data_IF_855206025034
#
_entry.id   IF_855206025034
#
_cell.length_a   1.000
_cell.length_b   1.000
_cell.length_c   1.000
_cell.angle_alpha   90.00
_cell.angle_beta   90.00
_cell.angle_gamma   90.00
#
_symmetry.space_group_name_H-M   'P 1'
#
loop_
_entity.id
_entity.type
_entity.pdbx_description
1 polymer ?
#
# COMPACT_ATOMS: atom_id res chain seq x y z
N UNK A 1 28.53 -57.30 21.63
CA UNK A 1 28.90 -58.22 22.72
C UNK A 1 30.49 -57.96 23.34
N UNK A 2 30.61 -57.14 24.54
CA UNK A 2 32.10 -57.03 24.80
C UNK A 2 32.51 -58.49 25.67
N UNK A 3 33.42 -58.51 25.74
CA UNK A 3 34.07 -59.66 26.68
C UNK A 3 34.25 -59.42 28.28
N UNK A 4 33.64 -60.20 29.39
CA UNK A 4 33.94 -60.20 30.88
C UNK A 4 34.97 -59.45 31.96
N UNK A 5 34.80 -58.48 32.49
CA UNK A 5 35.50 -58.51 33.54
C UNK A 5 35.87 -59.74 34.45
N UNK A 6 37.19 -60.08 34.47
CA UNK A 6 37.46 -60.78 35.19
C UNK A 6 37.76 -60.06 37.10
N UNK A 7 37.60 -60.30 38.01
CA UNK A 7 37.42 -60.25 39.57
C UNK A 7 38.60 -59.94 39.72
N UNK A 8 40.03 -59.54 39.60
CA UNK A 8 41.25 -59.41 40.26
C UNK A 8 41.66 -59.02 41.74
N UNK A 9 42.12 -59.69 42.67
CA UNK A 9 42.27 -59.01 43.68
C UNK A 9 42.87 -57.52 43.48
N UNK A 10 42.11 -56.56 44.80
CA UNK A 10 43.66 -55.24 44.48
C UNK A 10 44.74 -55.42 45.24
N UNK A 11 45.39 -54.94 44.58
CA UNK A 11 47.56 -54.82 44.06
C UNK A 11 47.65 -54.13 45.50
N UNK A 12 48.11 -54.07 46.47
CA UNK A 12 48.93 -52.68 47.35
C UNK A 12 49.61 -51.51 46.28
N UNK A 13 50.13 -51.80 45.53
CA UNK A 13 50.48 -50.73 44.43
C UNK A 13 49.59 -50.11 43.17
N UNK A 14 48.24 -49.89 43.45
CA UNK A 14 47.88 -48.50 42.82
C UNK A 14 46.98 -49.50 41.39
N UNK A 15 46.83 -50.76 41.50
CA UNK A 15 46.69 -51.65 40.38
C UNK A 15 47.27 -52.61 39.74
N UNK A 16 48.35 -52.44 39.86
CA UNK A 16 49.42 -53.12 38.60
C UNK A 16 49.66 -54.39 39.44
N UNK A 17 49.37 -55.73 38.40
CA UNK A 17 49.38 -57.06 38.68
C UNK A 17 50.53 -57.61 38.38
N UNK A 18 50.76 -58.47 39.14
CA UNK A 18 51.50 -59.81 38.50
C UNK A 18 50.99 -60.16 37.46
N UNK A 19 51.99 -60.83 36.38
CA UNK A 19 51.85 -60.96 35.29
C UNK A 19 51.48 -59.92 34.29
N UNK A 20 51.83 -58.76 34.67
CA UNK A 20 51.03 -57.58 33.67
C UNK A 20 52.64 -57.22 32.86
N UNK A 21 52.32 -56.15 32.27
CA UNK A 21 53.35 -55.81 31.38
C UNK A 21 53.42 -54.27 32.01
N UNK A 22 55.29 -53.91 32.31
CA UNK A 22 55.63 -53.04 32.81
C UNK A 22 56.60 -52.42 32.37
N UNK A 23 56.35 -50.67 32.29
CA UNK A 23 57.74 -50.02 31.88
C UNK A 23 58.73 -48.76 32.93
N UNK A 24 59.65 -48.93 33.42
CA UNK A 24 60.16 -47.80 34.51
C UNK A 24 60.60 -47.06 33.45
N UNK A 25 60.12 -45.82 33.72
CA UNK A 25 60.21 -44.83 33.00
C UNK A 25 61.53 -43.77 33.05
N UNK A 26 61.96 -44.08 34.78
CA UNK A 26 63.14 -43.43 34.82
C UNK A 26 64.23 -44.00 34.74
N UNK A 27 64.19 -45.20 34.52
CA UNK A 27 65.53 -46.26 33.74
C UNK A 27 65.09 -46.50 32.20
N UNK A 28 64.08 -46.31 31.61
CA UNK A 28 63.63 -46.74 30.65
C UNK A 28 63.51 -48.04 30.01
N UNK A 29 63.32 -48.60 30.82
CA UNK A 29 63.49 -50.62 30.71
C UNK A 29 62.44 -51.24 30.87
N UNK A 30 61.70 -52.34 30.03
CA UNK A 30 60.33 -52.37 30.06
C UNK A 30 60.55 -54.32 30.31
N UNK A 31 59.36 -54.57 30.67
CA UNK A 31 59.49 -55.76 31.40
C UNK A 31 58.18 -56.38 31.31
N UNK A 32 57.91 -57.99 31.82
CA UNK A 32 56.73 -58.81 32.76
C UNK A 32 57.34 -58.38 34.89
N UNK A 33 56.11 -58.02 35.39
CA UNK A 33 55.82 -57.78 36.42
C UNK A 33 56.02 -59.19 36.91
N UNK A 34 56.96 -59.73 38.09
CA UNK A 34 56.73 -61.18 38.20
C UNK A 34 56.75 -61.38 40.13
N UNK A 35 56.97 -60.40 40.53
CA UNK A 35 57.15 -60.17 42.14
C UNK A 35 56.43 -58.89 42.70
N UNK A 36 55.25 -58.59 43.69
CA UNK A 36 54.97 -57.54 43.73
C UNK A 36 54.82 -57.87 45.43
N UNK A 37 55.60 -57.08 46.73
CA UNK A 37 55.45 -57.10 47.92
C UNK A 37 56.36 -56.48 49.05
N UNK A 38 56.96 -56.70 50.24
CA UNK A 38 57.87 -56.80 51.32
C UNK A 38 58.91 -57.63 51.03
N UNK A 39 60.40 -57.09 51.15
CA UNK A 39 61.41 -57.89 50.94
C UNK A 39 62.30 -58.09 52.45
N UNK A 40 63.23 -59.11 52.57
CA UNK A 40 63.91 -58.86 54.15
C UNK A 40 65.32 -58.57 53.79
N UNK A 41 65.54 -57.97 52.83
CA UNK A 41 66.85 -57.04 53.19
C UNK A 41 66.54 -55.49 52.73
N UNK A 42 65.50 -54.93 53.03
CA UNK A 42 64.96 -53.37 52.71
C UNK A 42 63.32 -53.43 53.08
N UNK A 43 62.83 -52.56 54.37
CA UNK A 43 61.24 -52.19 54.43
C UNK A 43 61.09 -51.80 53.27
N UNK A 44 59.73 -51.22 52.88
CA UNK A 44 59.07 -51.18 51.77
C UNK A 44 58.56 -52.26 50.74
N UNK A 45 57.05 -51.52 49.91
CA UNK A 45 56.91 -52.45 48.95
C UNK A 45 57.77 -53.05 47.68
N UNK A 46 58.57 -53.63 46.99
CA UNK A 46 58.91 -53.79 46.00
C UNK A 46 58.53 -54.79 44.62
N UNK A 47 58.62 -53.92 43.54
CA UNK A 47 58.54 -54.71 42.16
C UNK A 47 59.50 -55.87 41.63
N UNK A 48 59.24 -56.81 41.50
CA UNK A 48 60.26 -57.29 40.62
C UNK A 48 59.86 -57.86 39.15
N UNK A 49 61.20 -57.38 38.24
CA UNK A 49 60.29 -56.85 36.90
C UNK A 49 61.57 -57.97 36.36
N UNK A 50 60.76 -58.96 35.11
CA UNK A 50 61.47 -60.28 34.48
C UNK A 50 61.74 -58.38 33.31
N UNK A 51 63.22 -58.44 32.88
CA UNK A 51 62.91 -57.88 31.73
C UNK A 51 63.63 -58.70 30.70
N UNK A 52 62.57 -58.16 29.45
CA UNK A 52 62.47 -58.82 28.33
C UNK A 52 63.73 -59.26 27.16
N UNK A 53 64.88 -58.62 27.64
CA UNK A 53 66.22 -58.93 27.28
C UNK A 53 66.98 -59.48 28.25
N UNK A 54 67.37 -60.96 28.59
CA UNK A 54 67.79 -61.48 29.20
C UNK A 54 69.33 -61.29 29.52
N UNK A 55 69.87 -61.19 31.01
CA UNK A 55 70.92 -60.59 30.94
C UNK A 55 71.25 -59.67 31.04
N UNK A 56 70.21 -58.99 30.90
CA UNK A 56 70.18 -57.20 31.35
C UNK A 56 70.11 -56.50 33.16
N UNK A 57 69.34 -57.61 33.58
CA UNK A 57 68.94 -56.99 34.75
C UNK A 57 70.05 -57.45 36.11
N UNK A 58 69.95 -56.39 36.90
CA UNK A 58 71.06 -56.22 38.36
C UNK A 58 70.77 -57.46 38.81
N UNK A 59 69.83 -58.23 38.95
CA UNK A 59 70.05 -58.90 39.90
C UNK A 59 69.05 -60.74 39.12
N UNK A 60 69.15 -61.65 39.73
CA UNK A 60 68.98 -62.84 38.84
C UNK A 60 66.92 -63.46 39.57
N UNK A 61 66.86 -63.01 40.62
CA UNK A 61 65.96 -62.67 41.65
C UNK A 61 65.86 -63.51 43.21
N UNK A 62 67.57 -64.75 42.83
CA UNK A 62 67.56 -64.77 44.18
C UNK A 62 68.36 -64.11 45.72
N UNK A 63 68.10 -64.54 47.04
CA UNK A 63 68.47 -63.26 47.85
C UNK A 63 69.48 -64.62 48.84
N UNK A 64 70.76 -64.16 49.11
CA UNK A 64 70.97 -65.57 50.51
C UNK A 64 71.82 -66.70 49.39
N UNK A 65 72.27 -66.67 48.20
CA UNK A 65 73.36 -67.40 47.61
C UNK A 65 74.30 -68.04 49.13
N UNK A 66 74.07 -69.12 49.20
CA UNK A 66 75.36 -69.74 50.29
C UNK A 66 76.87 -69.77 49.33
N UNK A 67 78.18 -69.65 50.32
CA UNK A 67 79.54 -69.35 49.63
C UNK A 67 80.18 -70.29 50.47
N UNK A 68 81.50 -71.39 49.03
CA UNK A 68 82.52 -71.76 49.93
C UNK A 68 83.41 -72.49 48.91
N UNK A 69 84.36 -72.78 49.25
CA UNK A 69 85.54 -71.68 48.67
C UNK A 69 86.42 -71.95 48.30
N UNK A 70 87.51 -71.07 47.91
CA UNK A 70 89.38 -71.24 47.27
C UNK A 70 90.43 -71.57 48.48
N UNK A 71 90.86 -72.62 47.54
CA UNK A 71 92.36 -72.19 47.93
C UNK A 71 93.56 -74.24 47.70
N UNK A 72 94.88 -73.42 47.45
CA UNK A 72 95.94 -74.59 47.05
C UNK A 72 97.17 -73.92 46.99
N UNK A 73 98.03 -73.53 47.55
CA UNK A 73 99.74 -73.35 47.47
C UNK A 73 100.55 -74.28 48.18
N UNK A 74 101.75 -74.87 47.49
CA UNK A 74 102.35 -75.57 48.32
C UNK A 74 104.24 -75.16 48.59
N UNK A 75 104.83 -75.77 49.01
CA UNK A 75 105.99 -75.35 50.02
C UNK A 75 107.35 -74.92 49.04
N UNK A 76 107.91 -74.25 50.35
CA UNK A 76 109.43 -74.12 50.56
C UNK A 76 110.08 -75.46 49.83
N UNK A 77 111.57 -75.75 49.44
CA UNK A 77 112.63 -75.10 50.36
C UNK A 77 114.06 -73.93 50.31
N UNK A 78 114.71 -74.42 51.05
CA UNK A 78 116.11 -73.26 51.11
C UNK A 78 117.30 -73.38 50.90
N UNK A 79 118.41 -72.29 50.80
CA UNK A 79 119.90 -72.99 50.82
C UNK A 79 120.32 -71.84 51.81
N UNK A 80 121.71 -71.61 52.06
CA UNK A 80 122.60 -71.15 52.63
C UNK A 80 123.95 -70.96 52.18
N UNK A 81 124.44 -69.21 52.03
CA UNK A 81 125.72 -69.42 51.43
C UNK A 81 126.18 -68.12 52.25
N UNK A 82 127.49 -68.26 52.72
CA UNK A 82 128.01 -67.24 53.08
C UNK A 82 129.35 -65.68 51.56
N UNK A 83 129.32 -64.45 51.96
CA UNK A 83 129.53 -63.74 50.76
C UNK A 83 131.04 -62.77 51.38
N UNK A 84 131.40 -62.60 50.89
CA UNK A 84 133.05 -62.02 51.11
C UNK A 84 132.42 -60.33 50.79
N UNK A 85 132.84 -59.30 51.36
CA UNK A 85 132.72 -58.10 51.32
C UNK A 85 132.78 -57.72 49.83
N UNK A 86 133.45 -57.83 48.68
CA UNK A 86 134.10 -57.31 47.86
C UNK A 86 132.08 -57.91 47.30
N UNK A 87 132.14 -59.25 46.91
CA UNK A 87 130.74 -59.54 46.52
C UNK A 87 129.21 -59.03 46.74
N UNK A 88 129.59 -58.79 48.33
CA UNK A 88 127.97 -57.43 48.42
C UNK A 88 128.43 -55.78 48.25
N UNK A 89 129.53 -55.37 48.08
CA UNK A 89 130.02 -54.33 47.71
C UNK A 89 129.02 -53.93 46.01
N UNK A 90 129.91 -55.26 45.25
CA UNK A 90 129.54 -55.14 43.89
C UNK A 90 128.03 -54.93 43.61
N UNK A 91 127.06 -55.93 44.43
CA UNK A 91 126.07 -56.03 44.82
C UNK A 91 125.33 -55.05 44.88
N UNK A 92 126.05 -53.98 45.78
CA UNK A 92 125.51 -52.94 46.55
C UNK A 92 125.69 -51.63 44.90
N UNK A 93 126.64 -51.83 44.27
CA UNK A 93 127.10 -50.64 43.26
C UNK A 93 125.82 -51.31 42.14
N UNK A 94 125.94 -52.12 42.20
CA UNK A 94 124.97 -53.05 40.63
C UNK A 94 122.98 -52.73 41.34
N UNK A 95 123.26 -52.85 42.62
CA UNK A 95 121.61 -52.22 43.36
C UNK A 95 121.41 -50.50 43.08
N UNK A 96 122.78 -50.11 43.24
CA UNK A 96 122.30 -48.60 43.19
C UNK A 96 122.51 -47.88 41.98
N UNK A 97 123.07 -48.70 40.88
CA UNK A 97 122.42 -48.19 39.33
C UNK A 97 121.61 -48.56 39.45
N UNK A 98 120.84 -49.84 39.53
CA UNK A 98 119.43 -50.56 39.06
C UNK A 98 118.42 -49.20 39.92
N UNK A 99 118.54 -48.81 40.90
CA UNK A 99 118.03 -47.65 41.87
C UNK A 99 117.96 -46.49 40.85
N UNK A 100 118.61 -45.55 40.21
CA UNK A 100 119.01 -44.81 39.77
C UNK A 100 118.55 -45.08 38.50
N UNK A 101 118.23 -46.08 37.82
CA UNK A 101 117.64 -46.24 36.56
C UNK A 101 116.63 -46.09 36.85
N UNK A 102 115.66 -47.33 38.05
CA UNK A 102 114.02 -47.32 37.88
C UNK A 102 113.34 -45.98 38.18
N UNK A 103 114.26 -45.04 39.28
CA UNK A 103 113.61 -43.76 39.35
C UNK A 103 113.98 -43.01 38.23
N UNK A 104 114.94 -42.63 37.15
CA UNK A 104 115.20 -42.15 35.87
C UNK A 104 113.14 -42.69 35.21
N UNK A 105 112.88 -43.84 35.34
CA UNK A 105 112.14 -44.15 34.73
C UNK A 105 111.04 -44.35 34.97
N UNK A 106 111.11 -44.28 36.30
CA UNK A 106 109.51 -43.72 37.53
C UNK A 106 109.50 -42.21 37.03
N UNK A 107 110.19 -41.55 36.95
CA UNK A 107 110.60 -39.84 37.02
C UNK A 107 109.89 -39.85 35.17
N UNK A 108 110.17 -40.48 34.10
CA UNK A 108 109.50 -40.70 32.76
C UNK A 108 108.66 -40.82 32.96
N UNK A 109 107.71 -42.17 33.04
CA UNK A 109 106.31 -42.11 33.22
C UNK A 109 105.73 -41.29 34.34
N UNK A 110 106.22 -40.64 34.86
CA UNK A 110 105.43 -39.44 35.75
C UNK A 110 105.60 -38.44 34.26
N UNK A 111 106.07 -37.99 33.34
CA UNK A 111 105.70 -36.59 32.78
C UNK A 111 105.11 -37.64 31.51
N UNK A 112 105.20 -38.72 31.43
CA UNK A 112 103.76 -39.30 30.30
C UNK A 112 103.16 -39.41 30.49
N UNK A 113 102.56 -40.06 32.05
CA UNK A 113 100.96 -40.00 32.20
C UNK A 113 100.33 -38.82 32.00
N UNK A 114 101.54 -38.07 32.72
CA UNK A 114 101.18 -35.93 32.76
C UNK A 114 100.70 -35.68 31.51
N UNK A 115 101.39 -35.95 30.32
CA UNK A 115 100.83 -35.62 29.13
C UNK A 115 99.61 -36.37 28.13
N UNK A 116 99.75 -37.93 28.90
CA UNK A 116 98.57 -38.76 28.12
C UNK A 116 97.10 -38.12 29.04
N UNK A 117 97.50 -37.98 30.24
CA UNK A 117 96.11 -37.33 30.61
C UNK A 117 95.56 -35.88 30.49
N UNK A 118 96.95 -34.90 29.90
CA UNK A 118 96.53 -33.91 29.04
C UNK A 118 96.07 -33.79 27.45
N UNK A 119 96.37 -34.90 27.26
CA UNK A 119 95.81 -35.55 25.54
C UNK A 119 94.34 -36.02 26.06
N UNK A 120 94.05 -36.79 27.18
CA UNK A 120 92.54 -37.43 26.82
C UNK A 120 91.87 -36.16 27.39
N UNK A 121 92.21 -34.93 28.54
CA UNK A 121 91.17 -34.32 28.73
C UNK A 121 91.28 -32.47 27.20
N UNK A 122 92.20 -32.71 26.36
CA UNK A 122 91.87 -32.31 24.93
C UNK A 122 91.15 -32.74 24.58
N UNK A 123 90.81 -34.11 24.16
CA UNK A 123 90.25 -34.80 23.30
C UNK A 123 88.65 -34.98 24.08
N UNK A 124 88.20 -35.06 25.12
CA UNK A 124 87.12 -34.55 25.63
C UNK A 124 86.70 -33.75 25.24
N UNK A 125 87.44 -32.41 25.59
CA UNK A 125 86.80 -31.23 25.26
C UNK A 125 86.53 -30.63 23.86
N UNK A 126 87.17 -31.54 22.97
CA UNK A 126 87.12 -31.33 21.26
C UNK A 126 85.94 -32.02 21.37
N UNK A 127 85.24 -33.28 21.53
CA UNK A 127 84.17 -34.02 21.35
C UNK A 127 83.07 -32.91 21.73
N UNK A 128 83.67 -32.69 23.10
CA UNK A 128 81.82 -31.83 23.65
C UNK A 128 81.86 -29.97 22.86
N UNK A 129 83.27 -29.50 22.06
CA UNK A 129 83.22 -28.44 21.07
C UNK A 129 82.61 -29.14 19.98
N UNK A 130 82.89 -30.25 19.06
CA UNK A 130 82.23 -30.77 17.94
C UNK A 130 80.77 -31.31 18.07
N UNK A 131 80.29 -31.54 19.50
CA UNK A 131 78.49 -31.55 19.46
C UNK A 131 77.80 -30.58 20.03
N UNK A 132 78.59 -29.49 20.78
CA UNK A 132 77.68 -27.97 20.69
C UNK A 132 78.21 -27.37 19.69
N UNK A 133 78.77 -27.71 18.81
CA UNK A 133 78.88 -26.93 17.20
C UNK A 133 77.57 -27.61 16.56
N UNK A 134 77.31 -28.62 16.23
CA UNK A 134 76.05 -30.06 15.95
C UNK A 134 74.93 -29.33 16.41
N UNK A 135 74.69 -29.16 17.63
CA UNK A 135 73.60 -28.49 18.19
C UNK A 135 73.30 -26.93 18.03
N UNK A 136 73.98 -26.10 17.77
CA UNK A 136 74.32 -25.06 17.14
C UNK A 136 73.75 -25.18 15.96
N UNK A 137 74.07 -25.81 14.76
CA UNK A 137 73.79 -25.79 13.65
C UNK A 137 72.20 -26.30 13.55
N UNK A 138 72.14 -26.86 13.80
CA UNK A 138 70.59 -27.65 14.06
C UNK A 138 69.83 -26.79 14.44
N UNK A 139 70.03 -25.74 15.75
CA UNK A 139 69.15 -24.65 16.33
C UNK A 139 69.26 -23.40 15.23
N UNK A 140 70.08 -23.30 14.42
CA UNK A 140 69.89 -21.86 13.36
C UNK A 140 69.32 -22.54 12.30
N UNK A 141 69.31 -23.84 11.84
CA UNK A 141 68.12 -24.29 10.86
C UNK A 141 66.97 -24.06 11.28
N UNK A 142 67.17 -24.78 12.50
CA UNK A 142 65.44 -24.50 13.14
C UNK A 142 64.31 -22.94 12.95
N UNK A 143 65.56 -22.25 13.63
CA UNK A 143 65.25 -20.88 13.57
C UNK A 143 65.40 -19.88 12.10
N UNK A 144 66.05 -21.06 11.16
CA UNK A 144 65.70 -20.39 9.43
C UNK A 144 64.48 -20.63 8.85
N UNK A 145 63.86 -22.45 9.31
CA UNK A 145 62.99 -22.70 8.81
C UNK A 145 61.97 -21.97 9.05
N UNK A 146 61.89 -21.61 10.68
CA UNK A 146 60.58 -21.33 11.33
C UNK A 146 60.54 -19.05 11.26
N UNK A 147 61.70 -18.61 10.94
CA UNK A 147 61.39 -17.21 10.14
C UNK A 147 60.79 -17.21 8.95
N UNK A 148 61.21 -18.44 7.66
CA UNK A 148 60.46 -18.24 6.51
C UNK A 148 59.13 -18.43 7.30
N UNK A 149 58.52 -19.09 8.06
CA UNK A 149 57.36 -19.43 8.37
C UNK A 149 56.73 -18.21 8.68
N UNK A 150 56.84 -17.57 9.83
CA UNK A 150 56.95 -16.44 10.24
C UNK A 150 56.25 -15.05 9.18
N UNK A 151 57.44 -15.35 8.33
CA UNK A 151 57.62 -14.29 6.96
C UNK A 151 56.47 -14.60 5.69
N UNK A 152 56.06 -15.78 5.61
CA UNK A 152 54.80 -15.62 4.86
C UNK A 152 53.40 -16.25 5.39
N UNK A 153 52.99 -16.01 6.80
CA UNK A 153 52.29 -15.72 7.71
C UNK A 153 51.88 -14.36 8.07
N UNK A 154 53.20 -13.43 7.72
CA UNK A 154 53.18 -11.94 7.57
C UNK A 154 52.40 -11.58 6.28
N UNK A 155 52.80 -11.99 5.57
CA UNK A 155 52.87 -11.49 4.22
C UNK A 155 51.03 -12.23 3.66
N UNK A 156 50.67 -13.54 4.34
CA UNK A 156 49.44 -13.56 3.94
C UNK A 156 48.68 -13.12 5.18
N UNK A 157 49.01 -12.42 6.32
CA UNK A 157 48.42 -11.62 7.35
C UNK A 157 47.51 -9.63 6.06
N UNK A 158 49.01 -9.56 5.60
CA UNK A 158 49.26 -8.59 4.77
C UNK A 158 48.14 -8.33 3.50
N UNK A 159 48.00 -9.43 3.56
CA UNK A 159 47.12 -9.83 2.44
C UNK A 159 45.81 -9.89 2.47
N UNK A 160 45.38 -10.19 3.10
CA UNK A 160 43.93 -10.46 4.34
C UNK A 160 43.94 -8.64 4.38
N UNK A 161 44.58 -8.61 5.22
CA UNK A 161 44.24 -6.96 5.40
C UNK A 161 44.01 -5.89 4.54
N UNK A 162 44.43 -6.09 3.39
CA UNK A 162 43.84 -5.50 2.08
C UNK A 162 42.61 -6.30 1.72
N UNK A 163 42.63 -7.44 1.65
CA UNK A 163 41.14 -8.07 1.28
C UNK A 163 39.74 -7.48 1.88
N UNK A 164 40.73 -6.83 3.24
CA UNK A 164 39.30 -7.05 4.11
C UNK A 164 39.06 -5.22 3.67
N UNK A 165 39.78 -4.57 3.36
CA UNK A 165 39.96 -2.86 3.27
C UNK A 165 39.05 -2.60 2.04
N UNK A 166 39.32 -3.52 1.12
CA UNK A 166 38.53 -3.59 0.06
C UNK A 166 37.22 -3.79 -0.43
N UNK A 167 36.92 -5.15 0.89
CA UNK A 167 35.35 -5.31 0.92
C UNK A 167 34.85 -3.83 1.87
N UNK A 168 35.73 -3.29 2.78
CA UNK A 168 34.86 -2.35 3.59
C UNK A 168 34.63 -1.39 2.56
N UNK A 169 35.67 -0.82 1.26
CA UNK A 169 35.03 0.04 0.65
C UNK A 169 33.93 -0.34 -0.57
N UNK A 170 34.39 -1.42 -1.06
CA UNK A 170 32.88 -2.02 -1.90
C UNK A 170 31.75 -1.68 -0.92
N UNK A 171 32.09 -2.30 0.53
CA UNK A 171 30.61 -2.04 1.07
C UNK A 171 30.24 -0.32 1.27
N UNK A 172 30.46 0.18 1.43
CA UNK A 172 30.65 1.72 1.80
C UNK A 172 30.35 2.16 0.53
N UNK A 173 30.72 2.21 -0.87
CA UNK A 173 30.02 2.35 -2.01
C UNK A 173 28.93 2.18 -1.97
N UNK A 174 28.65 0.49 -1.98
CA UNK A 174 27.07 0.21 -2.18
C UNK A 174 26.54 0.53 -1.12
N UNK A 175 26.52 1.21 0.59
CA UNK A 175 25.63 1.57 0.78
C UNK A 175 25.37 3.06 0.41
N UNK A 176 26.48 3.72 0.18
CA UNK A 176 26.07 5.57 -0.93
C UNK A 176 25.18 5.70 -1.90
N UNK A 177 25.41 4.27 -2.30
CA UNK A 177 24.45 4.18 -3.72
C UNK A 177 23.17 3.75 -3.07
N UNK A 178 22.96 2.89 -2.20
CA UNK A 178 21.36 3.05 -1.64
C UNK A 178 20.75 4.19 -0.94
N UNK A 179 21.63 4.89 -0.23
CA UNK A 179 20.88 6.27 0.48
C UNK A 179 20.39 6.73 -0.79
N UNK A 180 21.55 7.46 -1.93
CA UNK A 180 21.27 8.16 -2.71
C UNK A 180 20.11 7.67 -3.03
N UNK A 181 19.82 6.15 -3.90
CA UNK A 181 18.79 5.94 -4.44
C UNK A 181 17.43 6.11 -3.62
N UNK A 182 17.54 5.67 -1.94
CA UNK A 182 16.58 6.10 -1.43
C UNK A 182 16.01 7.59 -1.10
N UNK A 183 16.86 8.41 -0.86
CA UNK A 183 16.76 9.92 -1.39
C UNK A 183 15.98 10.35 -2.48
N UNK A 184 16.84 9.98 -3.92
CA UNK A 184 15.84 10.09 -4.87
C UNK A 184 14.51 9.68 -4.86
N UNK A 185 14.02 8.81 -4.28
CA UNK A 185 12.80 8.29 -4.13
C UNK A 185 12.20 8.85 -3.07
N UNK A 186 12.65 9.39 -2.14
CA UNK A 186 11.83 10.10 -0.89
C UNK A 186 11.20 11.41 -1.75
N UNK A 187 12.63 12.09 -2.74
CA UNK A 187 12.35 13.56 -3.20
C UNK A 187 10.66 13.50 -4.56
N UNK A 188 11.08 12.49 -5.18
CA UNK A 188 10.03 11.90 -6.47
C UNK A 188 8.97 12.04 -5.58
N UNK A 189 8.68 10.88 -4.67
CA UNK A 189 7.40 10.93 -4.05
C UNK A 189 6.80 12.23 -2.99
N UNK A 190 7.79 13.34 -2.86
CA UNK A 190 7.38 15.00 -2.37
C UNK A 190 6.38 15.04 -3.25
N UNK A 191 7.42 15.76 -4.78
CA UNK A 191 6.82 16.05 -5.96
C UNK A 191 5.38 15.91 -6.03
N UNK A 192 5.40 13.73 -6.28
CA UNK A 192 4.31 13.39 -6.38
C UNK A 192 3.16 13.21 -5.59
N UNK A 193 3.48 13.59 -4.44
CA UNK A 193 1.86 14.09 -3.14
C UNK A 193 2.20 15.61 -3.46
N UNK A 194 3.28 16.69 -3.42
CA UNK A 194 2.68 18.11 -4.05
C UNK A 194 1.87 18.12 -5.02
N UNK A 195 1.89 17.77 -6.36
CA UNK A 195 1.04 17.61 -7.56
C UNK A 195 0.17 17.28 -7.34
N UNK A 196 -0.36 16.23 -6.74
CA UNK A 196 -1.60 15.55 -6.06
C UNK A 196 -2.36 16.09 -5.08
N UNK A 197 -1.69 17.53 -3.96
CA UNK A 197 -2.32 18.10 -3.63
C UNK A 197 -2.79 19.13 -4.25
N UNK A 198 -2.28 19.80 -5.24
CA UNK A 198 -2.45 20.69 -6.20
C UNK A 198 -3.94 20.11 -7.51
N UNK A 199 -3.79 18.82 -7.78
CA UNK A 199 -5.03 18.67 -8.62
C UNK A 199 -6.05 18.99 -7.49
N UNK A 200 -6.05 18.09 -6.28
CA UNK A 200 -7.34 18.07 -5.39
C UNK A 200 -7.85 19.21 -4.80
N UNK A 201 -7.03 20.49 -4.46
CA UNK A 201 -7.36 21.95 -4.86
C UNK A 201 -8.48 21.92 -6.37
N UNK A 202 -7.33 21.47 -7.12
CA UNK A 202 -8.33 22.28 -8.43
C UNK A 202 -9.55 21.62 -8.14
N UNK A 203 -9.75 20.15 -8.25
CA UNK A 203 -11.02 19.40 -8.05
C UNK A 203 -12.30 19.89 -7.23
N UNK A 204 -12.00 20.05 -6.31
CA UNK A 204 -12.39 20.74 -4.93
C UNK A 204 -12.93 21.97 -5.25
N UNK A 205 -12.19 22.99 -6.04
CA UNK A 205 -12.37 24.48 -6.75
C UNK A 205 -13.79 24.05 -7.97
N UNK A 206 -13.44 23.26 -8.39
CA UNK A 206 -14.42 22.77 -9.43
C UNK A 206 -15.34 22.25 -9.49
N UNK A 207 -15.86 21.69 -8.32
CA UNK A 207 -16.83 21.08 -7.67
C UNK A 207 -17.77 22.26 -7.22
N UNK A 208 -16.79 23.25 -6.34
CA UNK A 208 -17.16 24.32 -5.85
C UNK A 208 -18.45 25.24 -7.21
N UNK A 209 -17.50 25.65 -7.90
CA UNK A 209 -17.54 25.90 -8.94
C UNK A 209 -19.19 25.37 -9.87
N UNK A 210 -18.99 24.23 -9.92
CA UNK A 210 -20.16 23.35 -10.47
C UNK A 210 -21.69 23.61 -9.66
N UNK A 211 -21.17 23.42 -8.28
CA UNK A 211 -22.64 23.76 -7.60
C UNK A 211 -23.38 24.63 -6.99
N UNK A 212 -22.21 26.12 -7.28
CA UNK A 212 -22.28 27.58 -7.74
C UNK A 212 -23.47 27.49 -8.58
N UNK A 213 -23.31 27.05 -9.98
CA UNK A 213 -23.41 27.39 -11.36
C UNK A 213 -24.82 26.56 -10.97
N UNK A 214 -25.35 25.06 -10.73
CA UNK A 214 -26.24 24.22 -10.22
C UNK A 214 -27.15 24.65 -9.04
N UNK A 215 -26.58 25.53 -8.36
CA UNK A 215 -27.62 26.50 -7.53
C UNK A 215 -28.27 27.43 -8.38
N UNK A 216 -27.63 28.11 -9.28
CA UNK A 216 -27.71 29.61 -9.79
C UNK A 216 -29.04 28.99 -11.27
N UNK A 217 -28.52 28.02 -11.67
CA UNK A 217 -29.85 27.70 -12.31
C UNK A 217 -30.65 26.85 -12.11
N UNK A 218 -31.28 26.53 -11.08
CA UNK A 218 -32.26 26.16 -10.43
C UNK A 218 -32.64 27.33 -10.05
N UNK A 219 -32.16 28.26 -9.46
CA UNK A 219 -32.72 30.01 -8.98
C UNK A 219 -33.32 30.50 -10.58
N UNK A 220 -32.78 30.19 -11.33
CA UNK A 220 -33.37 30.90 -12.88
C UNK A 220 -34.36 30.17 -12.91
N UNK A 221 -34.54 29.03 -12.86
CA UNK A 221 -35.61 27.96 -13.58
C UNK A 221 -36.78 28.41 -12.84
N UNK A 222 -36.60 28.33 -11.27
CA UNK A 222 -37.57 28.58 -10.30
C UNK A 222 -38.44 30.08 -10.70
N UNK A 223 -37.83 31.56 -11.22
CA UNK A 223 -38.14 32.33 -11.30
C UNK A 223 -38.55 32.74 -12.77
N UNK A 224 -38.13 31.33 -13.82
CA UNK A 224 -39.13 31.98 -15.06
C UNK A 224 -40.56 31.03 -14.64
N UNK A 225 -40.40 29.88 -14.15
CA UNK A 225 -41.17 29.14 -13.75
C UNK A 225 -42.95 30.13 -12.63
N UNK A 226 -42.84 30.70 -12.11
CA UNK A 226 -42.98 31.52 -11.66
C UNK A 226 -43.10 33.00 -12.07
N UNK A 227 -42.91 33.72 -13.06
CA UNK A 227 -43.10 34.75 -14.26
C UNK A 227 -44.20 34.11 -15.36
N UNK A 228 -44.11 32.78 -15.62
CA UNK A 228 -45.17 32.30 -16.62
C UNK A 228 -46.20 31.87 -15.87
N UNK A 229 -46.46 31.82 -14.99
CA UNK A 229 -47.34 31.26 -13.84
C UNK A 229 -48.07 32.54 -13.49
N UNK A 230 -47.55 33.43 -13.51
CA UNK A 230 -48.30 35.21 -13.21
C UNK A 230 -48.87 35.32 -14.66
N UNK A 231 -47.97 35.61 -15.83
CA UNK A 231 -48.17 35.55 -16.96
C UNK A 231 -49.71 35.14 -17.59
N UNK A 232 -50.15 33.80 -17.06
CA UNK A 232 -51.15 32.90 -17.03
C UNK A 232 -52.30 33.28 -16.51
N UNK A 233 -51.91 33.89 -15.10
CA UNK A 233 -53.48 34.49 -14.05
C UNK A 233 -53.91 35.22 -14.89
N UNK A 234 -52.72 36.26 -15.43
CA UNK A 234 -53.09 37.59 -16.04
C UNK A 234 -53.56 37.46 -17.04
N UNK A 235 -53.18 36.78 -18.10
CA UNK A 235 -54.24 36.49 -19.08
C UNK A 235 -55.69 35.70 -19.64
N UNK A 236 -55.61 34.88 -18.41
CA UNK A 236 -56.52 34.29 -17.73
C UNK A 236 -57.90 35.05 -17.21
N UNK A 237 -56.90 36.26 -16.34
CA UNK A 237 -58.27 37.33 -15.96
C UNK A 237 -58.56 38.47 -16.98
N UNK A 238 -57.70 38.40 -17.82
CA UNK A 238 -57.76 39.39 -19.17
C UNK A 238 -58.96 38.95 -20.15
N UNK A 239 -58.93 37.91 -20.52
CA UNK A 239 -60.19 37.28 -20.99
C UNK A 239 -61.57 36.93 -20.19
N UNK A 240 -61.07 36.77 -19.14
CA UNK A 240 -62.62 37.22 -18.44
C UNK A 240 -63.28 38.08 -18.17
N UNK A 241 -62.69 39.34 -17.96
CA UNK A 241 -62.88 40.77 -17.85
C UNK A 241 -63.33 41.16 -19.23
N UNK A 242 -62.95 40.64 -20.38
CA UNK A 242 -63.14 41.29 -21.47
C UNK A 242 -64.32 40.58 -21.83
N UNK A 243 -64.76 39.23 -21.79
CA UNK A 243 -65.84 38.74 -21.94
C UNK A 243 -66.91 38.83 -20.84
N UNK A 244 -66.56 39.43 -19.62
CA UNK A 244 -67.45 40.19 -18.69
C UNK A 244 -67.82 41.60 -19.11
N UNK A 245 -67.19 42.01 -19.99
CA UNK A 245 -67.67 43.07 -20.07
C UNK A 245 -68.31 43.05 -21.54
N UNK A 246 -68.14 42.31 -22.20
CA UNK A 246 -68.76 42.11 -23.85
C UNK A 246 -70.21 41.60 -23.60
N UNK A 247 -70.53 41.10 -22.00
CA UNK A 247 -71.33 40.17 -21.53
C UNK A 247 -72.23 41.64 -21.20
N UNK A 248 -72.08 42.42 -20.33
CA UNK A 248 -72.55 43.56 -20.21
C UNK A 248 -72.99 44.71 -21.41
N UNK A 249 -71.78 44.52 -22.25
CA UNK A 249 -72.33 45.81 -23.21
C UNK A 249 -73.73 45.09 -24.12
N UNK A 250 -73.69 43.84 -24.57
CA UNK A 250 -74.65 43.25 -25.23
C UNK A 250 -75.97 43.15 -24.43
N UNK A 251 -76.23 43.08 -23.33
CA UNK A 251 -77.04 43.34 -21.94
C UNK A 251 -77.73 44.78 -22.16
N UNK A 252 -77.02 45.73 -22.06
CA UNK A 252 -77.12 46.71 -22.29
C UNK A 252 -78.09 47.31 -23.51
N UNK A 253 -77.31 46.56 -25.00
CA UNK A 253 -78.10 46.92 -25.97
C UNK A 253 -79.00 45.84 -25.88
N UNK A 254 -79.24 45.01 -25.84
CA UNK A 254 -80.95 44.09 -25.42
C UNK A 254 -81.83 45.15 -24.97
N UNK A 255 -81.40 45.70 -23.82
CA UNK A 255 -81.82 46.45 -23.21
C UNK A 255 -82.51 47.34 -23.97
N UNK A 256 -81.67 48.50 -24.14
CA UNK A 256 -82.16 49.52 -25.09
C UNK A 256 -83.00 49.17 -26.27
N UNK A 257 -82.67 48.09 -27.14
CA UNK A 257 -83.66 47.30 -28.38
C UNK A 257 -85.11 47.13 -27.35
N UNK A 258 -85.11 46.89 -25.89
CA UNK A 258 -86.81 46.21 -25.24
C UNK A 258 -87.19 47.67 -25.27
N UNK A 259 -86.30 48.77 -24.57
CA UNK A 259 -86.85 50.10 -24.40
C UNK A 259 -87.63 50.74 -25.47
N UNK A 260 -86.91 50.58 -26.84
CA UNK A 260 -87.36 50.99 -28.44
C UNK A 260 -88.65 50.04 -28.88
N UNK A 261 -88.63 48.52 -28.37
CA UNK A 261 -89.94 48.18 -29.06
C UNK A 261 -91.23 48.19 -27.91
N UNK A 262 -91.24 48.94 -26.37
CA UNK A 262 -91.91 49.35 -25.45
C UNK A 262 -92.24 50.46 -26.25
N UNK A 263 -91.60 51.14 -26.77
CA UNK A 263 -91.65 52.60 -27.07
C UNK A 263 -92.50 52.50 -28.36
N UNK A 264 -91.96 51.59 -29.31
CA UNK A 264 -93.26 51.18 -30.45
C UNK A 264 -94.58 50.55 -30.25
N UNK A 265 -94.41 49.61 -29.43
CA UNK A 265 -95.81 49.25 -28.58
C UNK A 265 -97.17 50.58 -28.33
N UNK A 266 -96.09 50.82 -27.63
CA UNK A 266 -97.00 52.62 -26.92
C UNK A 266 -97.50 53.38 -28.17
N UNK A 267 -96.34 53.63 -29.01
CA UNK A 267 -96.92 54.27 -30.08
C UNK A 267 -97.99 53.25 -31.11
N UNK A 268 -98.09 52.18 -31.12
CA UNK A 268 -99.23 51.18 -32.30
C UNK A 268 -100.77 51.33 -31.18
N UNK A 269 -100.42 51.25 -29.85
CA UNK A 269 -101.29 51.71 -28.93
C UNK A 269 -102.23 52.61 -29.01
N UNK A 270 -101.52 53.89 -29.19
CA UNK A 270 -101.83 55.27 -29.56
C UNK A 270 -102.53 55.43 -30.90
N UNK A 271 -102.22 54.74 -31.79
CA UNK A 271 -102.49 55.17 -33.06
C UNK A 271 -103.97 54.39 -33.17
N UNK A 272 -104.07 52.51 -33.00
CA UNK A 272 -104.69 52.00 -32.77
C UNK A 272 -106.14 52.92 -31.81
N UNK A 273 -106.02 53.86 -30.75
CA UNK A 273 -107.01 54.36 -30.23
C UNK A 273 -107.71 55.33 -31.09
N UNK A 274 -107.03 56.19 -31.61
CA UNK A 274 -106.84 57.20 -33.00
C UNK A 274 -107.42 56.91 -34.02
N UNK A 275 -107.55 55.38 -34.52
CA UNK A 275 -108.34 54.66 -35.71
C UNK A 275 -109.72 54.42 -35.00
N UNK A 276 -109.56 54.04 -33.77
CA UNK A 276 -111.36 53.49 -33.03
C UNK A 276 -112.03 55.16 -32.82
N UNK A 277 -111.27 56.27 -32.44
CA UNK A 277 -112.04 57.44 -32.33
C UNK A 277 -112.43 58.23 -34.12
N UNK A 278 -111.51 57.44 -34.42
CA UNK A 278 -111.92 58.08 -35.88
C UNK A 278 -112.99 56.95 -37.06
N UNK A 279 -112.76 56.06 -36.54
CA UNK A 279 -113.65 54.81 -36.86
C UNK A 279 -115.18 55.37 -36.63
N UNK A 280 -115.20 55.79 -35.07
CA UNK A 280 -116.79 55.89 -34.45
C UNK A 280 -116.69 57.26 -35.15
N UNK A 281 -115.80 58.32 -35.38
CA UNK A 281 -116.32 59.59 -35.99
C UNK A 281 -116.78 59.71 -37.63
N UNK A 282 -116.35 58.14 -38.04
CA UNK A 282 -117.11 57.89 -39.68
C UNK A 282 -118.10 57.23 -39.68
N UNK A 283 -118.55 56.65 -38.27
CA UNK A 283 -120.05 55.54 -38.09
C UNK A 283 -120.98 57.04 -37.97
N UNK A 284 -120.56 57.99 -37.36
CA UNK A 284 -121.50 58.97 -36.64
C UNK A 284 -121.77 59.85 -37.78
N UNK A 285 -120.65 59.79 -39.13
CA UNK A 285 -121.02 60.91 -40.32
C UNK A 285 -121.84 60.11 -41.24
N UNK A 286 -121.58 58.80 -41.52
CA UNK A 286 -122.55 57.84 -42.29
C UNK A 286 -123.59 58.02 -41.97
N UNK A 287 -123.81 57.69 -40.47
CA UNK A 287 -125.57 57.79 -39.62
C UNK A 287 -126.03 59.41 -40.29
N UNK A 288 -125.55 60.37 -40.31
CA UNK A 288 -125.97 61.50 -40.45
C UNK A 288 -126.30 62.03 -41.83
N UNK A 289 -125.25 61.28 -42.79
CA UNK A 289 -125.72 61.31 -44.66
C UNK A 289 -126.62 60.50 -44.45
N UNK A 290 -126.82 59.40 -44.22
CA UNK A 290 -128.24 58.36 -44.30
C UNK A 290 -129.39 59.54 -43.92
N UNK A 291 -129.67 60.22 -42.80
CA UNK A 291 -130.63 60.93 -41.99
C UNK A 291 -131.15 62.08 -43.30
N UNK A 292 -129.91 62.41 -43.42
CA UNK A 292 -129.85 64.00 -44.90
C UNK A 292 -130.38 63.49 -46.24
N UNK A 293 -130.03 62.16 -46.59
CA UNK A 293 -130.60 61.25 -48.04
C UNK A 293 -131.71 61.20 -47.54
N UNK A 294 -132.35 60.58 -46.66
CA UNK A 294 -133.72 60.15 -46.37
C UNK A 294 -134.44 61.78 -46.33
N UNK A 295 -134.44 62.92 -45.97
CA UNK A 295 -134.62 64.07 -45.78
C UNK A 295 -134.31 64.60 -47.07
N UNK A 296 -133.35 64.90 -47.89
CA UNK A 296 -133.71 64.64 -49.05
C UNK A 296 -134.05 64.06 -49.75
N UNK A 297 -134.47 62.82 -50.23
CA UNK A 297 -135.43 62.01 -50.54
C UNK A 297 -137.36 62.36 -50.59
N UNK A 298 -137.46 62.81 -49.19
CA UNK A 298 -138.90 63.34 -48.76
C UNK A 298 -139.13 64.48 -49.37
N UNK A 299 -137.78 65.57 -49.76
CA UNK A 299 -137.75 66.84 -50.70
C UNK A 299 -138.11 66.67 -52.02
N UNK A 300 -137.91 65.81 -52.79
CA UNK A 300 -137.31 65.22 -53.74
C UNK A 300 -138.89 64.65 -54.09
N UNK A 301 -139.56 63.73 -53.05
CA UNK A 301 -140.90 63.47 -53.61
C UNK A 301 -141.79 64.64 -53.26
N UNK A 302 -141.42 65.70 -52.64
CA UNK A 302 -142.52 66.96 -52.40
C UNK A 302 -142.14 67.59 -53.96
N UNK A 303 -140.58 67.96 -54.25
CA UNK A 303 -140.88 68.38 -55.03
C UNK A 303 -141.11 68.08 -56.68
N UNK A 304 -141.59 66.74 -56.75
CA UNK A 304 -142.37 65.85 -58.31
C UNK A 304 -143.74 66.49 -57.80
N UNK A 305 -144.40 66.14 -56.48
CA UNK A 305 -145.79 66.25 -56.38
C UNK A 305 -145.83 68.10 -56.91
N UNK A 306 -145.01 68.72 -56.46
CA UNK A 306 -145.45 70.33 -56.90
C UNK A 306 -145.47 70.23 -58.25
N UNK A 307 -144.67 69.52 -59.10
CA UNK A 307 -144.20 69.74 -60.46
C UNK A 307 -145.05 69.37 -61.22
N UNK A 308 -145.78 68.09 -60.77
CA UNK A 308 -147.40 67.46 -61.19
C UNK A 308 -148.41 67.96 -60.83
N UNK A 309 -148.61 68.76 -59.71
CA UNK A 309 -149.71 69.93 -59.36
C UNK A 309 -149.34 70.93 -60.90
N UNK A 310 -147.99 71.40 -60.66
CA UNK A 310 -147.75 72.58 -61.96
C UNK A 310 -148.00 72.14 -63.20
N UNK A 311 -148.27 70.78 -63.57
CA UNK A 311 -148.23 70.16 -65.07
C UNK A 311 -149.85 69.94 -65.34
N UNK A 312 -149.95 69.52 -64.23
CA UNK A 312 -152.08 69.48 -63.98
C UNK A 312 -152.72 71.03 -64.63
N UNK A 313 -152.06 72.24 -63.63
CA UNK A 313 -152.60 73.58 -63.48
C UNK A 313 -151.83 73.98 -65.17
N UNK A 314 -150.68 73.52 -65.48
CA UNK A 314 -150.15 74.13 -67.00
C UNK A 314 -151.03 73.12 -68.25
N UNK A 315 -151.64 72.30 -68.07
CA UNK A 315 -152.50 71.41 -68.77
C UNK A 315 -154.09 71.75 -68.34
N UNK A 316 -154.48 71.92 -67.87
CA UNK A 316 -156.03 73.16 -67.30
C UNK A 316 -155.61 74.38 -68.08
N UNK A 317 -154.71 75.28 -67.96
CA UNK A 317 -154.15 76.62 -68.40
C UNK A 317 -154.04 76.33 -70.28
N UNK A 318 -153.83 74.81 -70.89
CA UNK A 318 -153.59 74.43 -72.08
C UNK A 318 -155.31 74.04 -72.45
N UNK A 319 -156.29 73.97 -71.60
CA UNK A 319 -157.69 73.46 -72.10
C UNK A 319 -158.35 74.72 -72.15
N UNK A 320 -157.79 75.89 -71.37
CA UNK A 320 -158.49 77.04 -71.45
C UNK A 320 -157.97 78.06 -72.44
N UNK A 321 -157.20 78.10 -73.45
CA UNK A 321 -156.46 78.29 -74.48
C UNK A 321 -156.60 78.09 -75.46
N UNK A 322 -157.17 76.56 -75.90
CA UNK A 322 -158.14 75.72 -76.96
C UNK A 322 -159.21 76.54 -77.08
N UNK A 323 -160.03 77.24 -75.65
CA UNK A 323 -161.19 77.85 -76.34
C UNK A 323 -161.76 79.13 -76.54
N UNK A 324 -160.25 79.85 -76.79
CA UNK A 324 -160.76 81.52 -77.66
C UNK A 324 -159.70 81.71 -78.69
N UNK A 325 -158.99 81.17 -79.18
CA UNK A 325 -157.90 81.41 -79.84
C UNK A 325 -158.13 81.36 -81.90
N UNK A 326 -159.64 81.09 -82.12
CA UNK A 326 -160.54 80.78 -83.39
C UNK A 326 -161.29 82.17 -83.78
N UNK A 327 -161.05 83.34 -83.25
CA UNK A 327 -161.54 84.60 -84.15
C UNK A 327 -160.31 85.39 -84.74
N UNK A 328 -159.93 85.75 -86.23
CA UNK A 328 -159.26 86.56 -86.34
C UNK A 328 -157.68 86.39 -86.78
N UNK A 329 -156.68 86.59 -87.62
CA UNK A 329 -155.76 86.82 -87.88
C UNK A 329 -154.95 87.81 -88.39
N UNK A 330 -153.58 87.53 -88.39
CA UNK A 330 -152.80 87.96 -89.33
C UNK A 330 -151.09 88.05 -89.37
N UNK A 331 -149.84 87.86 -89.96
CA UNK A 331 -148.47 88.50 -89.80
C UNK A 331 -147.78 88.30 -88.11
N UNK A 332 -146.43 88.43 -88.26
CA UNK A 332 -144.88 88.05 -89.29
C UNK A 332 -143.95 88.00 -88.51
N UNK A 333 -142.57 87.74 -89.03
CA UNK A 333 -142.22 86.31 -89.34
C UNK A 333 -141.00 86.47 -89.27
N UNK A 334 -140.05 85.04 -89.35
CA UNK A 334 -138.86 84.76 -89.45
C UNK A 334 -137.83 85.35 -88.06
N UNK A 335 -136.49 84.72 -87.92
CA UNK A 335 -135.57 83.51 -88.26
C UNK A 335 -134.61 83.04 -87.30
N UNK A 336 -134.42 81.98 -87.49
CA UNK A 336 -132.85 81.25 -87.50
C UNK A 336 -132.30 81.23 -85.84
N UNK A 337 -131.29 80.21 -85.26
CA UNK A 337 -131.28 79.14 -85.73
C UNK A 337 -129.98 78.13 -85.54
N UNK A 338 -129.52 76.84 -85.49
CA UNK A 338 -128.74 76.31 -85.17
C UNK A 338 -127.76 76.47 -84.17
N UNK A 339 -127.49 74.72 -83.77
CA UNK A 339 -126.54 73.88 -82.61
C UNK A 339 -126.26 74.62 -81.09
#
# INVERSE_FOLDING_TARGET
RPPSHQNKPPSPLGGLCVGERVAVDSMNIVGTLRFIGTTQFKDGVWAGIQLDIDGTGKNDGSVNGANTTKQAQSQRPASVRTSTPDQAIMRLQQLQVKVEVLEAENRYLKLENAQNKTAEQILERSEEYEKIKRELNLSKESLARETAIVEDYKKRTEGLEQSVDELKRAGMESIELYESSVELHRVDMEAINASLMDERRKVAQLESEREGLRKAGLEAVETYEATIEELRKESSTEVWESERKRLMDNAEAHQAALQHTKAHERQVTSLNRDIAELESLIESKIFKESDLEEALEKERKQSARMRDELNDLRDQVKQLTHKSALTSSSNSTASSGSH
#
